data_IF_430699087602
#
_entry.id   IF_430699087602
#
_cell.length_a   1.000
_cell.length_b   1.000
_cell.length_c   1.000
_cell.angle_alpha   90.00
_cell.angle_beta   90.00
_cell.angle_gamma   90.00
#
_symmetry.space_group_name_H-M   'P 1'
#
loop_
_entity.id
_entity.type
_entity.pdbx_description
1 polymer ?
#
# COMPACT_ATOMS: atom_id res chain seq x y z
N UNK A 1 12.15 47.17 50.16
CA UNK A 1 13.14 46.94 49.00
C UNK A 1 13.16 45.41 49.06
N UNK A 2 12.86 44.57 49.83
CA UNK A 2 12.49 43.39 49.54
C UNK A 2 11.36 42.53 50.02
N UNK A 3 10.28 43.18 50.23
CA UNK A 3 9.06 42.83 49.30
C UNK A 3 8.69 43.02 47.89
N UNK A 4 9.47 44.04 47.14
CA UNK A 4 9.52 44.55 45.77
C UNK A 4 10.54 43.65 44.96
N UNK A 5 11.25 43.35 45.57
CA UNK A 5 12.03 42.01 44.71
C UNK A 5 11.62 40.58 44.82
N UNK A 6 10.51 40.49 45.95
CA UNK A 6 9.73 39.13 45.78
C UNK A 6 8.75 39.19 44.71
N UNK A 7 8.06 40.32 44.28
CA UNK A 7 7.05 40.57 43.67
C UNK A 7 7.85 40.57 42.24
N UNK A 8 9.14 41.09 42.11
CA UNK A 8 9.18 40.98 40.50
C UNK A 8 10.27 39.56 40.28
N UNK A 9 10.41 38.42 41.22
CA UNK A 9 10.11 37.07 41.17
C UNK A 9 8.99 36.19 40.74
N UNK A 10 8.30 36.61 41.09
CA UNK A 10 6.75 36.09 40.92
C UNK A 10 5.93 36.48 38.81
N UNK A 11 6.71 37.37 38.40
CA UNK A 11 6.70 38.08 37.20
C UNK A 11 7.85 37.16 36.28
N UNK A 12 8.45 36.28 36.43
CA UNK A 12 9.64 35.83 35.44
C UNK A 12 8.37 34.93 34.70
N UNK A 13 8.21 35.27 33.04
CA UNK A 13 7.44 34.44 32.33
C UNK A 13 7.84 33.05 32.28
N UNK A 14 6.51 32.32 33.02
CA UNK A 14 6.86 31.25 32.95
C UNK A 14 6.76 31.37 31.46
N UNK A 15 8.14 30.43 31.27
CA UNK A 15 8.35 30.22 29.53
C UNK A 15 7.26 28.88 29.09
N UNK A 16 5.86 29.06 29.22
CA UNK A 16 5.04 28.11 28.81
C UNK A 16 5.87 27.95 27.00
N UNK A 17 6.54 26.33 27.26
CA UNK A 17 6.77 26.03 26.52
C UNK A 17 5.13 25.76 25.31
N UNK A 18 5.34 26.46 24.38
CA UNK A 18 4.34 26.28 23.42
C UNK A 18 4.13 25.13 22.99
N UNK A 19 3.42 24.63 23.27
CA UNK A 19 3.11 23.12 22.49
C UNK A 19 2.45 23.31 21.26
N UNK A 20 3.66 22.38 20.34
CA UNK A 20 3.59 22.90 19.11
C UNK A 20 2.92 21.75 18.48
N UNK A 21 2.09 21.82 17.49
CA UNK A 21 0.99 21.05 16.79
C UNK A 21 1.55 21.04 15.56
N UNK A 22 1.35 19.66 14.65
CA UNK A 22 1.72 19.72 13.60
C UNK A 22 0.89 18.88 12.78
N UNK A 23 0.92 18.92 11.03
CA UNK A 23 -0.28 18.10 10.14
C UNK A 23 0.81 18.01 9.38
N UNK A 24 0.54 16.82 8.52
CA UNK A 24 1.05 16.46 6.99
C UNK A 24 0.18 15.85 6.13
N UNK A 25 0.15 16.02 5.37
CA UNK A 25 -0.61 15.14 3.77
C UNK A 25 0.24 13.67 3.78
N UNK A 26 0.46 12.63 4.59
CA UNK A 26 0.61 11.37 3.90
C UNK A 26 0.34 10.44 2.25
N UNK A 27 -0.58 11.50 2.05
CA UNK A 27 -1.12 11.01 0.63
C UNK A 27 0.13 11.67 -0.66
N UNK A 28 0.09 13.05 -0.59
CA UNK A 28 0.66 13.71 -1.26
C UNK A 28 2.00 13.65 -1.06
N UNK A 29 2.38 12.84 -0.01
CA UNK A 29 4.03 12.67 0.06
C UNK A 29 4.35 10.99 -0.45
N UNK A 30 3.22 9.91 -0.31
CA UNK A 30 3.52 8.94 -0.56
C UNK A 30 3.26 8.32 -1.97
N UNK A 31 2.96 9.55 -3.04
CA UNK A 31 2.16 9.76 -4.16
C UNK A 31 3.67 10.21 -5.16
N UNK A 32 4.85 10.85 -4.65
CA UNK A 32 5.96 11.44 -5.19
C UNK A 32 6.86 10.33 -4.52
N UNK A 33 6.41 9.48 -3.42
CA UNK A 33 7.70 8.32 -3.11
C UNK A 33 8.22 7.69 -4.50
N UNK A 34 9.54 7.42 -5.10
CA UNK A 34 10.20 5.95 -5.85
C UNK A 34 9.24 4.72 -5.52
N UNK A 35 9.67 4.45 -4.00
CA UNK A 35 9.17 3.05 -3.82
C UNK A 35 7.75 2.80 -3.91
N UNK A 36 6.72 3.74 -4.16
CA UNK A 36 5.58 3.50 -4.06
C UNK A 36 5.11 3.58 -5.48
N UNK A 37 6.39 4.17 -7.02
CA UNK A 37 5.78 4.21 -7.55
C UNK A 37 6.72 3.03 -8.60
N UNK A 38 7.49 2.77 -7.82
CA UNK A 38 8.07 1.15 -8.14
C UNK A 38 7.08 -0.01 -7.81
N UNK A 39 6.62 -0.07 -6.21
CA UNK A 39 5.75 -0.99 -6.05
C UNK A 39 4.29 -1.18 -6.90
N UNK A 40 4.04 -0.17 -7.41
CA UNK A 40 2.77 0.09 -8.36
C UNK A 40 2.59 -0.90 -9.58
N UNK A 41 4.53 -0.37 -10.39
CA UNK A 41 5.07 -0.91 -11.60
C UNK A 41 4.94 -3.10 -11.53
N UNK A 42 5.53 -3.13 -10.21
CA UNK A 42 5.73 -4.03 -9.84
C UNK A 42 4.46 -5.29 -10.21
N UNK A 43 3.39 -4.36 -9.03
CA UNK A 43 1.82 -4.95 -9.16
C UNK A 43 1.69 -5.38 -10.45
N UNK A 44 1.30 -4.11 -11.00
CA UNK A 44 1.18 -4.32 -12.44
C UNK A 44 1.40 -5.45 -13.52
N UNK A 45 3.06 -5.41 -13.69
CA UNK A 45 3.85 -6.59 -13.75
C UNK A 45 3.32 -7.84 -13.52
N UNK A 46 3.30 -8.61 -12.31
CA UNK A 46 2.62 -9.60 -11.90
C UNK A 46 1.33 -9.73 -11.91
N UNK A 47 0.27 -8.65 -12.41
CA UNK A 47 -0.83 -8.88 -12.63
C UNK A 47 -0.68 -9.37 -14.24
N UNK A 48 0.27 -8.84 -15.15
CA UNK A 48 -0.68 -9.13 -16.63
C UNK A 48 0.21 -10.71 -16.92
N UNK A 49 1.37 -10.89 -15.79
CA UNK A 49 1.76 -11.98 -15.89
C UNK A 49 0.92 -13.15 -15.56
N UNK A 50 0.07 -13.43 -14.02
CA UNK A 50 -0.90 -13.76 -13.62
C UNK A 50 -1.96 -13.96 -14.99
N UNK A 51 -2.44 -12.81 -16.05
CA UNK A 51 -3.44 -13.01 -16.76
C UNK A 51 -2.58 -13.64 -17.94
N UNK A 52 -2.24 -13.59 -18.53
CA UNK A 52 -1.32 -14.61 -19.18
C UNK A 52 -1.12 -15.49 -19.33
N UNK A 53 -0.71 -16.00 -18.07
CA UNK A 53 -0.77 -17.62 -17.59
C UNK A 53 -2.39 -17.85 -17.54
N UNK A 54 -3.16 -17.73 -16.78
CA UNK A 54 -4.48 -18.30 -16.71
C UNK A 54 -4.81 -18.33 -18.60
N UNK A 55 -4.97 -16.74 -19.42
CA UNK A 55 -4.67 -17.09 -20.96
C UNK A 55 -4.35 -18.32 -21.42
N UNK A 56 -3.03 -18.61 -21.14
CA UNK A 56 -2.08 -19.65 -21.81
C UNK A 56 -3.37 -20.91 -21.06
N UNK A 57 -3.33 -21.31 -20.09
CA UNK A 57 -4.24 -22.49 -19.75
C UNK A 57 -5.91 -22.18 -20.02
N UNK A 58 -5.76 -21.11 -20.55
CA UNK A 58 -7.08 -21.37 -21.11
C UNK A 58 -7.48 -21.97 -22.94
N UNK A 59 -6.90 -21.29 -23.38
CA UNK A 59 -6.04 -21.59 -24.70
C UNK A 59 -5.79 -22.90 -24.38
N UNK A 60 -4.97 -23.53 -23.87
CA UNK A 60 -4.86 -25.03 -24.23
C UNK A 60 -6.46 -25.86 -23.78
N UNK A 61 -6.98 -25.21 -22.53
CA UNK A 61 -7.95 -26.19 -22.33
C UNK A 61 -9.33 -26.12 -24.07
N UNK A 62 -8.99 -24.98 -24.09
CA UNK A 62 -9.95 -25.26 -25.58
C UNK A 62 -9.68 -25.77 -26.32
N UNK A 63 -8.10 -25.84 -26.75
CA UNK A 63 -7.90 -26.45 -27.84
C UNK A 63 -7.93 -27.86 -27.43
N UNK A 64 -7.57 -28.35 -26.14
CA UNK A 64 -8.00 -29.91 -26.04
C UNK A 64 -9.54 -30.26 -25.95
N UNK A 65 -10.46 -29.36 -25.81
CA UNK A 65 -11.52 -29.57 -25.89
C UNK A 65 -12.29 -29.38 -26.99
N UNK A 66 -11.87 -28.94 -28.35
CA UNK A 66 -12.39 -28.92 -29.34
C UNK A 66 -11.74 -30.40 -30.05
N UNK A 67 -10.43 -30.64 -29.60
CA UNK A 67 -9.65 -31.73 -29.94
C UNK A 67 -10.72 -33.28 -29.99
N UNK A 68 -10.96 -33.14 -28.60
CA UNK A 68 -11.73 -34.35 -28.24
C UNK A 68 -12.85 -34.19 -28.75
N UNK A 69 -13.94 -32.92 -29.13
CA UNK A 69 -14.99 -33.35 -29.42
C UNK A 69 -14.96 -33.74 -31.23
N UNK A 70 -13.95 -33.36 -32.18
CA UNK A 70 -13.93 -33.65 -33.26
C UNK A 70 -13.78 -35.28 -33.30
N UNK A 71 -13.04 -36.00 -32.12
CA UNK A 71 -12.31 -36.70 -32.12
C UNK A 71 -13.56 -38.58 -31.38
N UNK A 72 -14.27 -37.93 -30.35
CA UNK A 72 -14.56 -38.45 -29.41
C UNK A 72 -15.58 -39.37 -30.08
N UNK A 73 -16.02 -39.87 -31.55
CA UNK A 73 -16.67 -40.66 -31.78
C UNK A 73 -15.77 -41.92 -32.00
N UNK A 74 -14.59 -41.51 -32.56
CA UNK A 74 -13.47 -42.88 -33.03
C UNK A 74 -12.76 -43.33 -31.29
N UNK A 75 -12.90 -43.07 -30.68
CA UNK A 75 -11.98 -43.24 -29.52
C UNK A 75 -12.85 -44.15 -28.50
N UNK A 76 -11.57 -45.61 -28.02
CA UNK A 76 -12.16 -46.52 -27.03
C UNK A 76 -12.63 -45.38 -25.71
N UNK A 77 -13.84 -46.43 -25.47
CA UNK A 77 -14.01 -45.99 -24.16
C UNK A 77 -13.55 -45.42 -23.37
N UNK A 78 -12.80 -46.48 -22.91
CA UNK A 78 -11.21 -45.80 -21.48
C UNK A 78 -10.75 -45.02 -22.07
N UNK A 79 -10.59 -44.69 -23.35
CA UNK A 79 -9.64 -43.21 -23.78
C UNK A 79 -10.97 -42.09 -23.52
N UNK A 80 -11.92 -42.28 -23.93
CA UNK A 80 -13.11 -41.13 -23.96
C UNK A 80 -13.44 -40.60 -22.30
N UNK A 81 -13.50 -41.55 -21.63
CA UNK A 81 -13.48 -41.27 -20.20
C UNK A 81 -11.90 -40.94 -19.21
N UNK A 82 -10.65 -40.75 -19.93
CA UNK A 82 -9.77 -40.64 -19.29
C UNK A 82 -9.39 -38.99 -20.05
N UNK A 83 -9.96 -38.68 -21.26
CA UNK A 83 -9.82 -37.33 -22.05
C UNK A 83 -10.94 -36.53 -21.00
N UNK A 84 -11.97 -36.62 -20.84
CA UNK A 84 -13.16 -36.03 -19.88
C UNK A 84 -12.29 -35.44 -18.50
N UNK A 85 -12.02 -36.54 -18.11
CA UNK A 85 -11.47 -36.37 -16.54
C UNK A 85 -10.01 -35.09 -16.22
N UNK A 86 -9.83 -35.70 -17.52
CA UNK A 86 -7.99 -34.61 -18.57
C UNK A 86 -8.90 -33.17 -18.12
N UNK A 87 -9.73 -32.76 -19.49
CA UNK A 87 -10.32 -31.25 -19.17
C UNK A 87 -11.20 -30.99 -17.76
N UNK A 88 -11.43 -32.17 -16.99
CA UNK A 88 -12.11 -31.73 -15.86
C UNK A 88 -11.22 -31.13 -15.06
N UNK A 89 -10.03 -31.92 -15.21
CA UNK A 89 -9.22 -31.41 -14.11
C UNK A 89 -8.45 -30.49 -14.35
N UNK A 90 -8.10 -29.71 -15.90
CA UNK A 90 -7.54 -28.74 -16.26
C UNK A 90 -8.56 -27.26 -15.57
N UNK A 91 -10.00 -27.77 -16.15
CA UNK A 91 -11.13 -26.70 -15.64
C UNK A 91 -10.77 -26.38 -13.65
N UNK A 92 -10.27 -27.06 -13.09
CA UNK A 92 -10.59 -27.17 -11.81
C UNK A 92 -8.82 -26.31 -12.05
N UNK A 93 -8.07 -26.40 -12.52
CA UNK A 93 -6.45 -25.96 -12.07
C UNK A 93 -6.90 -24.64 -12.06
N UNK A 94 -7.75 -24.27 -13.72
CA UNK A 94 -7.95 -22.90 -13.95
C UNK A 94 -8.44 -22.22 -13.12
N UNK A 95 -9.56 -22.30 -12.17
CA UNK A 95 -10.09 -22.07 -11.21
C UNK A 95 -9.31 -21.72 -10.17
N UNK A 96 -9.06 -22.79 -9.72
CA UNK A 96 -7.59 -22.51 -8.51
C UNK A 96 -6.95 -22.09 -8.34
N UNK A 97 -6.22 -22.08 -9.85
CA UNK A 97 -4.84 -20.93 -10.05
C UNK A 97 -5.25 -19.12 -10.32
N UNK A 98 -6.95 -18.71 -10.51
CA UNK A 98 -7.12 -17.57 -10.73
C UNK A 98 -7.06 -17.23 -9.23
N UNK A 99 -7.74 -17.89 -8.46
CA UNK A 99 -7.90 -17.84 -6.96
C UNK A 99 -6.28 -17.50 -5.93
N UNK A 100 -5.97 -18.47 -6.23
CA UNK A 100 -4.43 -18.16 -5.38
C UNK A 100 -3.49 -17.13 -5.88
N UNK A 101 -3.86 -16.52 -7.84
CA UNK A 101 -3.85 -15.69 -8.29
C UNK A 101 -3.62 -13.96 -7.94
N UNK A 102 -5.16 -14.26 -7.09
CA UNK A 102 -5.73 -13.15 -6.93
C UNK A 102 -5.72 -12.88 -5.06
N UNK A 103 -5.05 -13.81 -4.70
CA UNK A 103 -4.98 -13.85 -3.01
C UNK A 103 -3.10 -13.32 -3.15
N UNK A 104 -2.47 -13.93 -4.09
CA UNK A 104 -1.07 -13.80 -4.14
C UNK A 104 -0.92 -11.87 -4.60
N UNK A 105 -1.65 -11.79 -5.66
CA UNK A 105 -1.39 -10.51 -6.08
C UNK A 105 -2.14 -9.33 -4.91
N UNK A 106 -3.32 -9.74 -3.85
CA UNK A 106 -3.45 -8.95 -3.24
C UNK A 106 -2.69 -8.66 -1.79
N UNK A 107 -2.38 -9.89 -1.56
CA UNK A 107 -0.78 -10.12 -0.60
C UNK A 107 0.38 -9.28 -1.04
N UNK A 108 1.09 -9.19 -1.81
CA UNK A 108 1.80 -8.55 -2.66
C UNK A 108 1.93 -7.27 -2.47
N UNK A 109 0.58 -6.52 -2.79
CA UNK A 109 0.11 -5.06 -2.81
C UNK A 109 0.23 -5.01 -1.37
N UNK A 110 -0.46 -5.28 -0.27
CA UNK A 110 -0.74 -5.26 1.09
C UNK A 110 1.06 -5.23 1.82
N UNK A 111 1.54 -6.11 1.18
CA UNK A 111 3.15 -5.96 1.92
C UNK A 111 3.72 -4.63 1.40
N UNK A 112 3.81 -4.47 -0.20
CA UNK A 112 4.19 -3.37 -0.49
C UNK A 112 4.21 -1.85 0.20
N UNK A 113 2.78 -1.96 0.75
CA UNK A 113 2.02 -0.63 0.68
C UNK A 113 2.26 -0.95 2.22
N UNK A 114 2.37 -2.06 2.75
CA UNK A 114 3.10 -1.63 4.44
C UNK A 114 4.52 -1.40 4.24
N UNK A 115 5.54 -1.79 3.97
CA UNK A 115 7.15 -1.25 3.92
C UNK A 115 7.13 0.29 3.60
N UNK A 116 6.30 1.11 2.48
CA UNK A 116 6.45 1.90 2.10
C UNK A 116 5.26 2.94 3.54
N UNK A 117 4.34 2.98 4.07
CA UNK A 117 3.72 3.11 5.04
C UNK A 117 4.80 3.38 6.34
N UNK A 118 5.56 2.15 6.17
CA UNK A 118 6.26 2.32 7.47
C UNK A 118 7.49 2.85 7.54
N UNK A 119 7.99 3.07 6.52
CA UNK A 119 9.12 4.18 6.20
C UNK A 119 8.75 5.48 5.57
N UNK A 120 7.72 5.90 6.14
CA UNK A 120 6.47 7.03 6.10
C UNK A 120 6.55 7.59 7.58
N UNK A 121 6.05 6.92 8.20
CA UNK A 121 5.24 6.91 9.33
C UNK A 121 6.83 6.96 10.23
N UNK A 122 7.93 6.54 9.96
CA UNK A 122 9.22 6.71 10.27
C UNK A 122 9.62 8.13 10.23
N UNK A 123 9.62 8.66 9.10
CA UNK A 123 9.93 10.03 8.46
C UNK A 123 9.38 10.49 9.41
N UNK A 124 8.02 10.61 9.32
CA UNK A 124 6.97 11.64 10.10
C UNK A 124 7.48 11.70 11.44
N UNK A 125 7.69 10.13 12.77
CA UNK A 125 8.40 10.41 13.79
C UNK A 125 9.47 11.40 14.07
N UNK A 126 10.85 11.37 13.08
CA UNK A 126 11.84 11.70 13.12
C UNK A 126 11.51 13.09 12.82
N UNK A 127 10.65 13.40 11.99
CA UNK A 127 10.45 15.22 11.90
C UNK A 127 9.35 15.57 13.24
N UNK A 128 8.91 15.05 14.27
CA UNK A 128 7.89 15.38 14.88
C UNK A 128 9.14 15.41 15.90
N UNK A 129 9.61 13.98 16.43
CA UNK A 129 11.07 14.29 17.50
C UNK A 129 11.92 15.87 17.28
N UNK A 130 12.50 16.41 16.25
CA UNK A 130 13.47 16.99 16.04
C UNK A 130 12.83 18.47 16.29
N UNK A 131 11.68 18.09 15.90
CA UNK A 131 10.77 20.00 15.66
C UNK A 131 10.30 20.02 17.57
N UNK A 132 10.61 18.87 18.32
CA UNK A 132 9.25 19.00 19.53
C UNK A 132 7.82 19.10 19.49
N UNK A 133 7.29 18.31 18.11
CA UNK A 133 5.81 18.30 17.93
C UNK A 133 5.15 17.36 19.17
N UNK A 134 3.91 18.02 19.69
CA UNK A 134 3.05 17.05 21.11
C UNK A 134 2.71 16.08 19.89
N UNK A 135 1.96 15.94 18.30
CA UNK A 135 1.85 15.56 17.72
C UNK A 135 1.81 16.11 16.79
N UNK A 136 1.60 15.22 15.47
CA UNK A 136 1.46 15.21 13.82
C UNK A 136 0.31 14.45 13.72
N UNK A 137 -0.56 15.11 12.69
CA UNK A 137 -2.08 15.14 12.72
C UNK A 137 -2.08 14.68 10.90
N UNK A 138 -1.98 13.59 10.32
CA UNK A 138 -2.26 12.82 9.21
C UNK A 138 -3.77 13.51 8.42
N UNK A 139 -3.67 14.67 7.53
CA UNK A 139 -4.84 15.45 6.85
C UNK A 139 -5.23 14.54 5.88
N UNK A 140 -4.96 13.85 4.96
CA UNK A 140 -5.24 12.51 4.38
C UNK A 140 -6.74 11.95 4.44
N UNK A 141 -6.71 11.63 5.96
CA UNK A 141 -8.17 11.40 6.16
C UNK A 141 -8.95 12.22 6.23
N UNK A 142 -9.27 13.32 5.47
CA UNK A 142 -9.88 14.40 5.37
C UNK A 142 -10.62 15.00 6.77
N UNK A 143 -9.38 15.94 7.85
CA UNK A 143 -9.65 16.26 8.62
C UNK A 143 -10.62 17.55 8.31
N UNK A 144 -11.78 18.16 9.35
CA UNK A 144 -12.82 18.77 8.86
C UNK A 144 -12.29 20.42 8.94
N UNK A 145 -11.51 20.64 9.64
CA UNK A 145 -10.82 22.06 10.44
C UNK A 145 -9.12 21.84 11.14
N UNK A 146 -8.23 22.84 9.95
CA UNK A 146 -6.79 22.82 10.81
C UNK A 146 -6.19 24.58 11.01
N UNK A 147 -6.27 24.51 12.19
CA UNK A 147 -5.27 26.30 12.31
C UNK A 147 -4.56 26.41 11.58
N UNK A 148 -4.58 27.45 10.69
CA UNK A 148 -3.39 27.68 10.02
C UNK A 148 -2.31 28.81 10.99
N UNK A 149 -2.49 29.30 11.72
CA UNK A 149 -1.66 29.68 12.94
C UNK A 149 -0.77 28.87 14.09
N UNK A 150 -1.68 27.89 15.11
CA UNK A 150 -1.34 26.97 15.84
C UNK A 150 -0.99 25.81 15.00
N UNK A 151 -1.32 25.18 13.77
CA UNK A 151 -0.61 24.08 13.33
C UNK A 151 0.38 24.20 12.35
N UNK A 152 1.18 23.55 12.29
CA UNK A 152 2.74 24.01 11.18
C UNK A 152 2.33 22.98 9.90
N UNK A 153 1.82 22.92 8.53
CA UNK A 153 2.18 21.85 7.95
C UNK A 153 4.16 21.45 8.10
N UNK A 154 4.19 20.27 8.25
CA UNK A 154 5.22 19.44 8.32
C UNK A 154 5.57 18.94 6.57
N UNK A 155 4.85 19.03 6.39
CA UNK A 155 4.76 17.62 4.57
C UNK A 155 6.19 18.09 4.01
N UNK A 156 6.74 19.21 3.92
CA UNK A 156 7.64 19.37 2.99
C UNK A 156 9.43 18.75 3.85
N UNK A 157 8.54 19.14 5.30
CA UNK A 157 9.98 18.61 6.26
C UNK A 157 9.75 17.15 5.98
N UNK A 158 8.75 16.31 6.10
CA UNK A 158 8.92 14.69 5.86
C UNK A 158 9.16 14.43 4.33
N UNK A 159 8.98 14.95 3.62
CA UNK A 159 9.48 14.51 2.21
C UNK A 159 11.11 14.86 2.11
N UNK A 160 11.60 15.89 2.69
CA UNK A 160 13.05 16.00 2.67
C UNK A 160 13.87 15.23 3.68
N UNK A 161 12.97 14.80 4.56
CA UNK A 161 13.91 13.75 5.38
C UNK A 161 13.54 12.18 4.73
N UNK A 162 12.70 12.25 3.83
CA UNK A 162 12.90 10.78 2.54
C UNK A 162 13.75 11.14 1.80
N UNK A 163 14.32 12.57 1.56
CA UNK A 163 15.07 12.59 0.08
C UNK A 163 14.50 13.06 -0.95
N UNK A 164 13.00 13.65 -0.76
CA UNK A 164 12.40 13.63 -1.67
C UNK A 164 12.08 15.26 -2.16
N UNK A 165 12.33 15.49 -3.24
CA UNK A 165 12.23 16.86 -3.70
C UNK A 165 10.93 17.45 -4.04
#
# INVERSE_FOLDING_TARGET
MKKLLLMLLMCAPLAAFAQKFGHVNSQEIMQVMPEYTKARTEIEALQKQYEADLKGMQDELTKKSQDYEANKGSLPENIRQRREQELQEMYQKIQQSYQDNSQALNKAQAEKMQEITNKLLEAIKAVGQAGDYVYIMDVSSGIPYISSTLSTDVTAQVKAKLGLK
#
